data_IF_848184114802
#
_entry.id   IF_848184114802
#
_cell.length_a   1.000
_cell.length_b   1.000
_cell.length_c   1.000
_cell.angle_alpha   90.00
_cell.angle_beta   90.00
_cell.angle_gamma   90.00
#
_symmetry.space_group_name_H-M   'P 1'
#
loop_
_entity.id
_entity.type
_entity.pdbx_description
1 polymer ?
#
# COMPACT_ATOMS: atom_id res chain seq x y z
N UNK A 1 -2.21 -13.85 19.06
CA UNK A 1 -0.96 -13.99 19.59
C UNK A 1 -0.17 -12.38 19.30
N UNK A 2 0.75 -12.40 19.87
CA UNK A 2 1.00 -10.99 20.09
C UNK A 2 2.23 -11.11 18.96
N UNK A 3 2.33 -10.03 18.08
CA UNK A 3 3.14 -9.98 16.96
C UNK A 3 4.40 -9.14 16.80
N UNK A 4 4.94 -9.57 18.08
CA UNK A 4 5.90 -9.28 18.45
C UNK A 4 7.49 -9.48 17.37
N UNK A 5 6.88 -10.07 16.41
CA UNK A 5 8.05 -10.49 15.16
C UNK A 5 7.29 -10.24 13.57
N UNK A 6 6.53 -9.56 13.51
CA UNK A 6 5.97 -9.42 12.13
C UNK A 6 6.48 -8.08 11.61
N UNK A 7 7.88 -7.84 10.75
CA UNK A 7 8.27 -7.22 10.33
C UNK A 7 7.25 -5.66 10.17
N UNK A 8 6.40 -5.91 9.64
CA UNK A 8 5.57 -4.78 9.45
C UNK A 8 5.20 -3.81 10.68
N UNK A 9 5.34 -4.35 11.94
CA UNK A 9 5.00 -3.94 13.59
C UNK A 9 6.43 -3.44 13.95
N UNK A 10 7.54 -4.24 13.56
CA UNK A 10 8.58 -3.46 13.62
C UNK A 10 8.93 -2.36 12.87
N UNK A 11 9.06 -2.27 11.46
CA UNK A 11 9.04 -1.12 10.74
C UNK A 11 8.78 0.32 11.30
N UNK A 12 6.63 -0.05 11.59
CA UNK A 12 6.08 1.02 12.34
C UNK A 12 6.61 1.40 13.66
N UNK A 13 7.29 0.85 14.49
CA UNK A 13 7.96 1.66 15.64
C UNK A 13 9.23 2.02 15.29
N UNK A 14 9.95 1.56 14.52
CA UNK A 14 11.12 2.26 14.00
C UNK A 14 11.23 3.71 13.34
N UNK A 15 9.67 4.41 12.81
CA UNK A 15 10.07 5.00 12.03
C UNK A 15 9.39 6.46 13.02
N UNK A 16 10.47 7.53 12.93
CA UNK A 16 9.71 8.82 14.00
C UNK A 16 8.74 9.37 12.73
N UNK A 17 7.87 9.03 13.25
CA UNK A 17 6.35 9.90 12.84
C UNK A 17 6.31 10.93 13.25
N UNK A 18 6.61 11.47 14.23
CA UNK A 18 6.31 12.63 14.66
C UNK A 18 7.38 14.01 14.01
N UNK A 19 8.31 13.29 12.93
CA UNK A 19 9.21 14.27 12.21
C UNK A 19 8.03 14.78 10.68
N UNK A 20 7.55 13.54 10.44
CA UNK A 20 6.23 13.49 8.96
C UNK A 20 5.45 14.35 9.08
N UNK A 21 4.65 14.82 8.00
CA UNK A 21 3.47 15.90 7.81
C UNK A 21 2.62 14.91 7.84
N UNK A 22 1.49 14.97 7.62
CA UNK A 22 0.22 14.68 7.35
C UNK A 22 -1.04 15.32 7.20
N UNK A 23 -2.00 15.19 6.43
CA UNK A 23 -3.02 16.13 5.98
C UNK A 23 -3.88 16.84 7.53
N UNK A 24 -3.43 17.72 7.59
CA UNK A 24 -4.09 19.08 8.60
C UNK A 24 -3.11 19.73 10.00
N UNK A 25 -3.54 19.56 10.71
CA UNK A 25 -3.05 19.85 11.90
C UNK A 25 -3.08 18.13 12.93
N UNK A 26 -3.10 17.28 12.34
CA UNK A 26 -3.28 16.21 12.92
C UNK A 26 -2.49 15.28 13.30
N UNK A 27 -2.56 14.76 14.73
CA UNK A 27 -1.38 14.68 15.45
C UNK A 27 -0.59 12.96 14.67
N UNK A 28 0.56 13.18 13.75
CA UNK A 28 1.47 11.86 14.02
C UNK A 28 1.54 10.43 14.25
N UNK A 29 0.99 10.73 15.52
CA UNK A 29 0.82 9.45 16.67
C UNK A 29 -0.59 8.59 16.03
N UNK A 30 -1.30 9.28 15.04
CA UNK A 30 -2.63 8.46 14.82
C UNK A 30 -2.29 7.65 13.85
N UNK A 31 -1.32 7.90 12.61
CA UNK A 31 -0.94 7.22 11.37
C UNK A 31 -0.57 5.55 12.13
N UNK A 32 0.41 5.37 13.08
CA UNK A 32 1.37 3.87 13.73
C UNK A 32 -0.16 3.20 14.03
N UNK A 33 -0.96 4.46 15.08
CA UNK A 33 -2.06 3.57 15.83
C UNK A 33 -3.26 3.24 14.79
N UNK A 34 -3.26 3.54 13.20
CA UNK A 34 -4.73 3.50 12.63
C UNK A 34 -3.69 2.03 12.31
N UNK A 35 -2.71 1.84 11.60
CA UNK A 35 -1.89 0.72 10.99
C UNK A 35 -1.87 -0.30 11.96
N UNK A 36 -1.56 -0.39 13.31
CA UNK A 36 -1.78 -1.18 14.03
C UNK A 36 -2.97 -1.91 14.03
N UNK A 37 -4.12 -0.78 14.26
CA UNK A 37 -5.06 -1.70 13.90
C UNK A 37 -6.24 -1.96 12.85
N UNK A 38 -5.62 -1.88 11.69
CA UNK A 38 -5.86 -2.42 10.31
C UNK A 38 -4.95 -3.75 10.58
N UNK A 39 -4.07 -3.89 11.26
CA UNK A 39 -3.09 -5.14 10.93
C UNK A 39 -3.94 -6.31 11.95
N UNK A 40 -4.70 -5.61 13.24
CA UNK A 40 -5.06 -6.69 14.15
C UNK A 40 -6.47 -6.97 13.82
N UNK A 41 -6.83 -6.10 12.71
CA UNK A 41 -8.53 -5.95 12.48
C UNK A 41 -8.87 -7.62 12.24
N UNK A 42 -10.41 -7.54 12.89
CA UNK A 42 -10.58 -8.97 12.99
C UNK A 42 -11.97 -9.27 12.05
N UNK A 43 -12.06 -8.12 11.20
CA UNK A 43 -12.96 -8.47 10.17
C UNK A 43 -13.27 -7.03 9.51
N UNK A 44 -13.97 -7.02 7.90
CA UNK A 44 -14.01 -5.78 6.97
C UNK A 44 -14.07 -4.59 7.33
N UNK A 45 -15.61 -4.62 8.18
CA UNK A 45 -15.93 -3.22 8.91
C UNK A 45 -14.28 -2.60 9.86
N UNK A 46 -13.94 -3.55 10.81
CA UNK A 46 -12.34 -2.62 11.67
C UNK A 46 -11.46 -2.59 10.86
N UNK A 47 -11.62 -3.24 9.59
CA UNK A 47 -10.24 -2.91 8.58
C UNK A 47 -10.53 -1.58 7.94
N UNK A 48 -12.10 -1.36 7.37
CA UNK A 48 -12.15 -0.37 6.50
C UNK A 48 -12.55 1.01 7.80
N UNK A 49 -12.49 0.91 9.07
CA UNK A 49 -12.28 2.07 9.91
C UNK A 49 -10.89 2.37 10.15
N UNK A 50 -10.15 1.59 9.86
CA UNK A 50 -8.74 1.55 10.17
C UNK A 50 -8.35 2.11 8.74
N UNK A 51 -8.21 1.48 7.31
CA UNK A 51 -7.86 2.47 5.91
C UNK A 51 -8.35 3.74 6.60
N UNK A 52 -9.84 4.73 6.52
CA UNK A 52 -9.92 5.15 6.35
C UNK A 52 -9.26 6.66 7.31
N UNK A 53 -9.02 6.02 8.24
CA UNK A 53 -7.84 6.72 9.39
C UNK A 53 -6.65 6.96 8.87
N UNK A 54 -6.05 5.97 8.25
CA UNK A 54 -4.56 6.34 7.26
C UNK A 54 -5.00 6.86 6.25
N UNK A 55 -6.23 6.81 5.54
CA UNK A 55 -6.65 7.23 3.99
C UNK A 55 -6.42 8.89 4.23
N UNK A 56 -7.40 9.29 5.34
CA UNK A 56 -7.69 10.91 5.73
C UNK A 56 -6.63 11.48 6.28
N UNK A 57 -5.09 11.08 6.34
CA UNK A 57 -4.14 11.42 6.83
C UNK A 57 -2.53 11.37 5.68
N UNK A 58 -2.85 10.15 5.28
CA UNK A 58 -1.25 9.91 3.98
C UNK A 58 -2.05 10.00 3.13
N UNK A 59 -3.12 9.76 2.07
CA UNK A 59 -3.42 10.26 0.90
C UNK A 59 -4.93 10.61 0.99
N UNK A 60 -4.94 12.16 0.78
CA UNK A 60 -6.08 12.92 0.98
C UNK A 60 -7.11 13.34 -0.83
N UNK A 61 -7.92 12.76 -0.96
CA UNK A 61 -8.50 13.15 -2.17
C UNK A 61 -7.31 12.69 -3.45
N UNK A 62 -6.57 11.76 -3.20
CA UNK A 62 -5.84 11.95 -4.28
C UNK A 62 -4.27 12.75 -3.98
N UNK A 63 -4.37 12.95 -2.82
CA UNK A 63 -3.53 14.48 -2.24
C UNK A 63 -2.38 13.56 -1.43
N UNK A 64 -0.82 13.43 -2.26
CA UNK A 64 -0.27 12.87 -1.38
C UNK A 64 0.81 13.55 -0.23
N UNK A 65 1.22 12.80 1.17
CA UNK A 65 1.77 14.32 2.24
C UNK A 65 2.85 13.30 2.49
N UNK A 66 4.34 13.74 3.13
CA UNK A 66 5.50 13.62 3.76
C UNK A 66 5.90 11.92 4.54
N UNK A 67 4.53 11.80 5.16
CA UNK A 67 4.40 10.77 5.12
C UNK A 67 4.01 8.89 4.76
N UNK A 68 3.43 9.60 3.32
CA UNK A 68 3.59 8.60 2.03
C UNK A 68 4.59 7.59 1.84
N UNK A 69 5.38 7.99 1.82
CA UNK A 69 6.93 6.94 1.76
C UNK A 69 7.41 5.58 3.26
N UNK A 70 6.84 6.55 4.19
CA UNK A 70 7.27 5.46 5.14
C UNK A 70 5.68 5.01 4.93
N UNK A 71 4.94 5.37 5.09
CA UNK A 71 3.43 4.66 5.09
C UNK A 71 3.75 3.27 3.98
N UNK A 72 4.13 3.66 2.60
CA UNK A 72 3.81 2.34 1.99
C UNK A 72 5.18 1.11 2.15
N UNK A 73 6.59 1.71 2.64
CA UNK A 73 7.24 0.80 3.16
C UNK A 73 7.03 -0.22 4.22
N UNK A 74 5.54 0.40 5.37
CA UNK A 74 4.62 -0.50 6.37
C UNK A 74 3.96 -1.10 5.50
N UNK A 75 3.43 -0.63 4.22
CA UNK A 75 2.01 -1.57 3.68
C UNK A 75 2.82 -2.90 2.94
N UNK A 76 4.00 -2.66 2.40
CA UNK A 76 4.39 -3.95 1.54
C UNK A 76 5.15 -4.63 2.65
N UNK A 77 5.72 -4.65 3.51
CA UNK A 77 6.39 -4.98 4.58
C UNK A 77 4.97 -6.26 5.05
N UNK A 78 3.56 -5.52 5.55
CA UNK A 78 2.80 -5.99 5.81
C UNK A 78 2.23 -7.43 5.12
N UNK A 79 2.29 -6.74 3.43
CA UNK A 79 1.79 -7.18 2.31
C UNK A 79 2.91 -8.75 2.25
N UNK A 80 3.77 -9.00 2.49
CA UNK A 80 4.66 -10.20 2.93
C UNK A 80 4.08 -11.19 3.05
N UNK A 81 3.08 -10.81 4.48
CA UNK A 81 2.21 -12.19 4.83
C UNK A 81 0.97 -12.24 3.89
N UNK A 82 1.09 -13.48 3.47
CA UNK A 82 0.16 -13.94 2.35
C UNK A 82 -1.27 -14.54 3.38
N UNK A 83 -0.48 -14.72 4.41
CA UNK A 83 -1.96 -15.57 5.33
C UNK A 83 -3.06 -14.76 6.10
N UNK A 84 -2.56 -13.35 6.14
CA UNK A 84 -3.67 -12.40 6.68
C UNK A 84 -4.65 -12.38 5.96
N UNK A 85 -6.02 -11.72 6.65
CA UNK A 85 -7.24 -11.82 6.67
C UNK A 85 -7.07 -11.21 5.09
N UNK A 86 -8.11 -11.45 4.28
CA UNK A 86 -8.44 -11.04 2.87
C UNK A 86 -8.67 -9.53 3.18
N UNK A 87 -9.65 -9.26 3.92
CA UNK A 87 -10.31 -7.66 4.01
C UNK A 87 -9.15 -7.19 4.65
N UNK A 88 -8.20 -7.37 5.27
CA UNK A 88 -6.89 -6.74 5.70
C UNK A 88 -6.18 -6.60 4.16
N UNK A 89 -5.56 -7.72 3.49
CA UNK A 89 -5.17 -7.50 2.26
C UNK A 89 -5.50 -6.31 0.68
N UNK A 90 -6.76 -6.48 1.14
CA UNK A 90 -7.71 -5.62 0.43
C UNK A 90 -7.44 -3.93 1.09
N UNK A 91 -7.77 -3.65 2.12
CA UNK A 91 -7.39 -2.37 2.53
C UNK A 91 -5.68 -2.08 2.21
N UNK A 92 -5.09 -2.86 2.56
CA UNK A 92 -3.49 -2.67 2.43
C UNK A 92 -3.04 -2.30 0.62
N UNK A 93 -3.64 -3.19 -0.28
CA UNK A 93 -3.39 -2.87 -1.30
C UNK A 93 -4.11 -1.95 -2.05
N UNK A 94 -5.48 -1.50 -1.70
CA UNK A 94 -6.10 -0.15 -1.81
C UNK A 94 -5.47 0.99 -1.14
N UNK A 95 -4.66 1.53 -0.13
CA UNK A 95 -4.00 2.17 0.27
C UNK A 95 -3.08 2.96 -0.31
N UNK A 96 -2.10 1.28 -0.99
CA UNK A 96 -0.79 1.31 -1.83
C UNK A 96 -1.15 2.02 -3.31
N UNK A 97 -2.08 2.03 -3.47
CA UNK A 97 -2.62 2.31 -4.93
C UNK A 97 -2.89 3.67 -4.85
N UNK A 98 -3.88 4.12 -3.60
CA UNK A 98 -4.13 5.63 -3.25
C UNK A 98 -2.34 6.30 -3.38
N UNK A 99 -1.61 5.70 -2.53
CA UNK A 99 -0.60 6.64 -2.61
C UNK A 99 0.44 6.63 -3.67
N UNK A 100 0.37 5.09 -4.87
CA UNK A 100 1.29 5.25 -6.18
C UNK A 100 0.34 5.89 -7.39
N UNK A 101 -0.77 5.99 -7.14
CA UNK A 101 -1.64 6.70 -8.59
C UNK A 101 -2.02 8.48 -7.83
N UNK A 102 -1.70 8.71 -6.47
CA UNK A 102 -1.74 10.19 -5.85
C UNK A 102 -0.81 10.95 -6.42
N UNK A 103 -0.74 12.46 -6.37
CA UNK A 103 -0.12 13.35 -6.63
C UNK A 103 0.18 14.43 -5.76
N UNK A 104 0.92 15.55 -5.83
CA UNK A 104 1.24 16.44 -4.55
C UNK A 104 0.10 17.84 -5.15
N UNK A 105 -0.58 17.61 -6.28
CA UNK A 105 -1.29 18.86 -6.95
C UNK A 105 -1.86 20.12 -6.36
N UNK A 106 -2.86 19.02 -4.67
CA UNK A 106 -3.57 20.11 -4.10
C UNK A 106 -3.24 20.64 -2.87
N UNK A 107 -1.68 20.46 -2.71
CA UNK A 107 -1.21 20.83 -1.46
C UNK A 107 -0.68 22.12 -1.50
N UNK A 108 -1.25 23.49 -0.59
CA UNK A 108 -1.01 24.59 -1.22
C UNK A 108 0.54 24.81 -0.82
N UNK A 109 1.24 24.10 0.19
CA UNK A 109 2.75 24.67 0.89
C UNK A 109 3.66 23.74 0.38
N UNK A 110 3.49 22.67 -0.78
CA UNK A 110 4.27 21.95 -1.28
C UNK A 110 5.41 22.70 -2.18
N UNK A 111 6.79 22.58 -1.63
CA UNK A 111 7.26 23.36 -2.51
C UNK A 111 7.58 22.56 -4.44
N UNK A 112 7.84 23.70 -4.71
CA UNK A 112 7.73 23.19 -6.18
C UNK A 112 8.88 21.99 -6.56
N UNK A 113 9.96 21.63 -5.85
CA UNK A 113 10.98 21.10 -5.86
C UNK A 113 10.74 19.87 -5.27
N UNK A 114 9.41 19.11 -4.55
CA UNK A 114 9.48 18.16 -3.59
C UNK A 114 8.91 17.17 -4.63
N UNK A 115 9.87 16.36 -4.59
CA UNK A 115 10.35 14.51 -5.55
C UNK A 115 9.11 13.86 -4.21
N UNK A 116 8.17 14.16 -3.71
CA UNK A 116 7.68 13.07 -2.87
C UNK A 116 6.56 12.52 -3.75
N UNK A 117 6.01 12.73 -4.46
CA UNK A 117 5.45 11.45 -6.13
C UNK A 117 6.75 10.92 -6.54
N UNK A 118 7.75 10.78 -6.46
CA UNK A 118 9.08 10.64 -6.75
C UNK A 118 9.14 9.22 -5.90
N UNK A 119 9.43 9.49 -4.51
CA UNK A 119 10.04 8.74 -3.67
C UNK A 119 8.75 8.01 -3.04
N UNK A 120 7.49 8.38 -3.19
CA UNK A 120 6.25 6.89 -2.83
C UNK A 120 6.42 6.06 -4.20
N UNK A 121 7.05 6.60 -5.79
CA UNK A 121 7.14 5.13 -6.44
C UNK A 121 8.52 4.65 -6.11
N UNK A 122 9.38 5.19 -5.70
CA UNK A 122 10.49 4.62 -5.41
C UNK A 122 10.51 3.69 -3.93
N UNK A 123 9.87 3.95 -2.89
CA UNK A 123 9.66 3.13 -1.94
C UNK A 123 8.75 2.01 -2.42
N UNK A 124 7.68 2.63 -3.11
CA UNK A 124 6.65 1.30 -3.75
C UNK A 124 7.45 -0.15 -4.89
N UNK A 125 8.78 0.37 -5.21
CA UNK A 125 9.43 -0.08 -6.50
C UNK A 125 10.51 -1.34 -5.33
N UNK A 126 11.02 -1.04 -4.13
CA UNK A 126 11.65 -2.05 -3.30
C UNK A 126 10.71 -3.09 -3.06
N UNK A 127 9.51 -2.87 -2.97
CA UNK A 127 8.31 -4.35 -2.95
C UNK A 127 7.92 -4.78 -3.79
N UNK A 128 8.46 -4.18 -5.02
CA UNK A 128 8.05 -5.02 -7.00
C UNK A 128 7.84 -7.15 -6.88
N UNK A 129 8.43 -7.36 -6.02
CA UNK A 129 8.49 -8.95 -6.05
C UNK A 129 6.91 -9.33 -5.07
N UNK A 130 7.39 -8.13 -4.20
CA UNK A 130 5.42 -8.65 -3.61
C UNK A 130 4.71 -8.58 -3.78
N UNK A 131 4.24 -7.78 -4.65
CA UNK A 131 3.42 -6.88 -5.93
C UNK A 131 2.92 -8.01 -6.51
N UNK A 132 4.03 -8.80 -7.38
CA UNK A 132 4.54 -9.95 -8.23
C UNK A 132 3.89 -11.44 -8.19
N UNK A 133 4.32 -11.75 -6.34
CA UNK A 133 3.68 -12.67 -5.73
C UNK A 133 2.26 -12.38 -5.33
N UNK A 134 1.84 -11.35 -5.11
CA UNK A 134 0.63 -11.29 -4.48
C UNK A 134 -0.61 -11.22 -5.62
N UNK A 135 -0.12 -11.19 -7.05
CA UNK A 135 -0.90 -11.76 -8.35
C UNK A 135 -1.19 -13.25 -8.63
N UNK A 136 0.31 -13.99 -8.54
CA UNK A 136 0.26 -15.38 -8.28
C UNK A 136 -0.23 -16.00 -6.90
N UNK A 137 -0.55 -15.62 -6.22
CA UNK A 137 -1.06 -15.92 -4.52
C UNK A 137 -2.61 -15.91 -4.86
N UNK A 138 -3.04 -15.14 -5.61
CA UNK A 138 -4.55 -14.30 -5.19
C UNK A 138 -5.23 -14.91 -6.99
N UNK A 139 -4.35 -15.33 -7.62
CA UNK A 139 -4.76 -15.70 -8.96
C UNK A 139 -5.93 -16.39 -9.04
N UNK A 140 -7.02 -16.77 -8.64
CA UNK A 140 -8.00 -17.87 -8.66
C UNK A 140 -9.01 -17.43 -7.63
N UNK A 141 -8.58 -17.20 -6.14
CA UNK A 141 -9.44 -17.21 -5.25
C UNK A 141 -10.09 -16.01 -5.03
N UNK A 142 -9.03 -14.74 -5.14
CA UNK A 142 -9.17 -13.34 -4.82
C UNK A 142 -8.60 -12.54 -6.17
N UNK A 143 -9.32 -13.03 -6.85
CA UNK A 143 -9.08 -12.50 -8.63
C UNK A 143 -8.88 -10.60 -8.51
N UNK A 144 -9.37 -9.64 -8.06
CA UNK A 144 -9.51 -8.55 -7.30
C UNK A 144 -8.03 -8.17 -6.69
N UNK A 145 -7.60 -8.98 -5.85
CA UNK A 145 -6.50 -8.65 -5.13
C UNK A 145 -5.20 -8.90 -6.10
N UNK A 146 -5.64 -9.63 -7.00
CA UNK A 146 -4.32 -9.82 -8.68
C UNK A 146 -4.93 -8.94 -9.66
N UNK A 147 -5.74 -8.69 -9.92
CA UNK A 147 -5.86 -7.56 -10.78
C UNK A 147 -5.70 -5.91 -10.32
N UNK A 148 -6.15 -5.54 -8.97
CA UNK A 148 -5.19 -4.23 -8.73
C UNK A 148 -3.84 -4.29 -8.42
N UNK A 149 -3.36 -6.28 -7.85
CA UNK A 149 -1.73 -5.84 -8.26
C UNK A 149 -0.91 -5.41 -9.15
N UNK A 150 -1.90 -5.73 -10.74
CA UNK A 150 -1.38 -5.57 -11.77
C UNK A 150 -1.51 -4.22 -12.20
N UNK A 151 -2.79 -3.61 -11.69
CA UNK A 151 -2.41 -2.09 -11.87
C UNK A 151 -1.77 -1.51 -11.39
N UNK A 152 -1.45 -1.59 -9.89
CA UNK A 152 -0.09 -1.11 -9.42
C UNK A 152 1.15 -1.40 -9.77
N UNK A 153 1.28 -2.53 -10.47
CA UNK A 153 2.69 -3.01 -11.05
C UNK A 153 2.59 -2.18 -12.37
N UNK A 154 1.44 -2.46 -13.26
CA UNK A 154 2.28 -1.38 -14.67
C UNK A 154 2.35 -0.13 -14.35
N UNK A 155 2.13 0.94 -13.32
CA UNK A 155 2.74 2.19 -12.90
C UNK A 155 3.99 2.03 -12.64
N UNK A 156 4.60 1.15 -11.63
CA UNK A 156 5.65 1.23 -10.73
C UNK A 156 6.69 0.24 -11.91
N UNK A 157 6.69 -0.70 -12.24
CA UNK A 157 7.38 -1.79 -13.05
C UNK A 157 8.03 -0.75 -14.43
N UNK A 158 9.10 -0.75 -14.74
CA UNK A 158 9.75 -0.18 -15.25
C UNK A 158 10.68 -0.91 -16.30
N UNK A 159 10.27 -2.36 -15.70
CA UNK A 159 10.95 -3.35 -16.98
C UNK A 159 9.13 -4.01 -17.20
N UNK A 160 9.17 -2.86 -19.15
CA UNK A 160 7.95 -3.68 -19.38
C UNK A 160 7.44 -4.95 -19.46
N UNK A 161 9.18 -5.43 -20.17
CA UNK A 161 8.79 -6.69 -20.56
C UNK A 161 8.32 -8.19 -19.81
N UNK A 162 9.60 -7.78 -18.32
CA UNK A 162 8.42 -8.36 -17.35
C UNK A 162 7.48 -8.34 -16.90
N UNK A 163 6.55 -7.12 -16.74
CA UNK A 163 5.29 -7.11 -16.07
C UNK A 163 4.14 -7.32 -17.44
N UNK A 164 4.71 -7.39 -18.93
CA UNK A 164 4.02 -8.15 -19.96
C UNK A 164 3.86 -9.47 -19.99
N UNK A 165 5.18 -9.85 -19.42
CA UNK A 165 4.73 -11.24 -20.04
C UNK A 165 4.02 -12.02 -18.62
N UNK A 166 4.32 -11.53 -16.92
CA UNK A 166 3.57 -11.96 -15.58
C UNK A 166 1.72 -11.73 -16.29
N UNK A 167 1.32 -10.75 -17.13
CA UNK A 167 0.26 -9.63 -17.15
C UNK A 167 -0.72 -10.64 -17.81
N UNK A 168 0.09 -11.40 -19.39
CA UNK A 168 0.01 -12.50 -19.83
C UNK A 168 -0.79 -13.37 -19.83
N UNK A 169 0.10 -14.34 -18.70
CA UNK A 169 0.61 -15.31 -18.30
C UNK A 169 -0.63 -15.51 -17.32
N UNK A 170 -1.06 -14.09 -16.11
CA UNK A 170 -2.23 -14.16 -15.60
C UNK A 170 -3.81 -14.19 -16.47
N UNK A 171 -3.72 -13.08 -17.23
CA UNK A 171 -4.92 -13.66 -18.69
C UNK A 171 -5.45 -14.06 -18.90
N UNK A 172 -4.14 -15.39 -19.73
CA UNK A 172 -4.45 -16.55 -19.95
C UNK A 172 -4.89 -17.70 -19.12
N UNK A 173 -4.22 -17.43 -18.11
CA UNK A 173 -4.63 -18.80 -17.02
C UNK A 173 -6.14 -18.37 -16.80
N UNK A 174 -6.43 -17.05 -16.81
CA UNK A 174 -8.11 -16.60 -16.25
C UNK A 174 -9.03 -16.62 -16.77
N UNK A 175 -8.44 -16.93 -18.44
CA UNK A 175 -9.63 -17.31 -19.84
C UNK A 175 -9.62 -18.39 -20.00
N UNK A 176 -9.02 -19.79 -19.44
CA UNK A 176 -8.85 -20.66 -19.64
C UNK A 176 -10.17 -21.90 -18.39
N UNK A 177 -10.57 -20.65 -17.44
CA UNK A 177 -11.06 -21.15 -16.48
C UNK A 177 -12.68 -20.68 -16.46
N UNK A 178 -13.31 -19.97 -17.68
CA UNK A 178 -14.31 -19.41 -17.75
C UNK A 178 -15.06 -20.30 -18.86
#
# INVERSE_FOLDING_TARGET
>A
MSNEHEIAAVLLDSIDWSCLTVCGDKAADEVPRAFRALLDSQNSTQAEQAYWRIDNNVVVQGNVYDSAPAAVAVILSALTDFQRPIHVQVCLLELLAQIVFGSVSGIEEVPSDCQLEHACLEAAREGIWTLYKLVSCFATEHREIAEAALDVLEKLDTNQVRFQAVATAYKMSADDRR
#
